data_IF_406938520242
#
_entry.id   IF_406938520242
#
_cell.length_a   1.000
_cell.length_b   1.000
_cell.length_c   1.000
_cell.angle_alpha   90.00
_cell.angle_beta   90.00
_cell.angle_gamma   90.00
#
_symmetry.space_group_name_H-M   'P 1'
#
loop_
_entity.id
_entity.type
_entity.pdbx_description
1 polymer ?
#
# COMPACT_ATOMS: atom_id res chain seq x y z
N UNK A 1 18.39 -54.32 27.49
CA UNK A 1 19.06 -52.82 28.14
C UNK A 1 20.03 -52.27 27.25
N UNK A 2 19.50 -51.40 26.18
CA UNK A 2 20.57 -50.34 25.42
C UNK A 2 20.79 -49.24 25.84
N UNK A 3 21.48 -48.64 26.51
CA UNK A 3 21.88 -47.30 26.81
C UNK A 3 22.25 -46.47 25.41
N UNK A 4 21.59 -45.76 25.08
CA UNK A 4 21.73 -44.39 23.78
C UNK A 4 23.35 -43.79 24.34
N UNK A 5 24.18 -43.85 23.31
CA UNK A 5 25.59 -43.16 23.77
C UNK A 5 24.98 -41.42 24.03
N UNK A 6 25.70 -41.07 25.34
CA UNK A 6 25.55 -39.54 24.93
C UNK A 6 25.80 -38.42 23.97
N UNK A 7 26.81 -39.31 22.92
CA UNK A 7 27.03 -38.50 22.08
C UNK A 7 25.83 -37.73 21.14
N UNK A 8 24.78 -38.28 21.14
CA UNK A 8 23.72 -38.28 19.26
C UNK A 8 22.56 -36.90 20.27
N UNK A 9 22.45 -36.30 21.54
CA UNK A 9 22.05 -35.95 22.11
C UNK A 9 22.19 -34.62 22.34
N UNK A 10 23.46 -34.16 22.26
CA UNK A 10 23.79 -32.71 21.96
C UNK A 10 23.76 -31.80 20.20
N UNK A 11 23.48 -33.23 19.65
CA UNK A 11 23.60 -32.49 18.01
C UNK A 11 21.97 -32.35 17.94
N UNK A 12 21.01 -32.89 18.48
CA UNK A 12 19.62 -32.36 18.49
C UNK A 12 19.32 -31.10 19.26
N UNK A 13 19.87 -31.22 20.12
CA UNK A 13 19.63 -29.39 21.02
C UNK A 13 20.47 -28.73 19.99
N UNK A 14 21.05 -28.75 19.53
CA UNK A 14 21.92 -27.60 18.98
C UNK A 14 20.98 -27.12 17.74
N UNK A 15 20.38 -28.21 16.93
CA UNK A 15 19.86 -27.87 15.86
C UNK A 15 18.40 -27.83 15.89
N UNK A 16 17.24 -27.50 17.24
CA UNK A 16 16.57 -27.34 17.58
C UNK A 16 16.79 -25.59 17.56
N UNK A 17 17.74 -25.08 19.11
CA UNK A 17 18.25 -24.14 18.72
C UNK A 17 18.55 -23.31 17.58
N UNK A 18 19.06 -23.83 16.63
CA UNK A 18 19.15 -22.88 15.11
C UNK A 18 18.31 -22.88 14.24
N UNK A 19 17.02 -24.19 14.48
CA UNK A 19 15.94 -23.78 13.74
C UNK A 19 14.94 -23.04 14.87
N UNK A 20 14.84 -22.72 15.61
CA UNK A 20 13.97 -21.60 17.11
C UNK A 20 14.72 -19.89 16.52
N UNK A 21 16.34 -19.65 16.28
CA UNK A 21 16.78 -18.94 16.08
C UNK A 21 16.65 -18.68 14.85
N UNK A 22 16.06 -18.87 13.70
CA UNK A 22 15.60 -18.95 11.95
C UNK A 22 14.38 -18.17 12.35
N UNK A 23 13.56 -19.10 12.96
CA UNK A 23 12.22 -18.64 13.23
C UNK A 23 12.10 -17.22 13.47
N UNK A 24 12.88 -16.66 14.63
CA UNK A 24 12.68 -15.70 15.48
C UNK A 24 13.17 -14.77 14.44
N UNK A 25 14.13 -14.96 13.27
CA UNK A 25 14.47 -13.86 12.31
C UNK A 25 13.81 -13.24 11.35
N UNK A 26 12.59 -14.40 10.72
CA UNK A 26 11.65 -13.99 10.00
C UNK A 26 10.33 -13.16 10.79
N UNK A 27 10.47 -12.94 12.03
CA UNK A 27 9.45 -12.42 12.35
C UNK A 27 9.63 -10.72 13.01
N UNK A 28 11.14 -10.74 13.06
CA UNK A 28 11.84 -8.94 12.98
C UNK A 28 11.51 -8.36 11.77
N UNK A 29 10.86 -8.86 10.88
CA UNK A 29 11.03 -7.96 9.35
C UNK A 29 9.72 -7.02 9.10
N UNK A 30 8.76 -7.03 9.93
CA UNK A 30 7.55 -6.38 9.78
C UNK A 30 7.81 -5.02 9.98
N UNK A 31 8.31 -4.32 9.23
CA UNK A 31 8.51 -3.32 9.40
C UNK A 31 6.82 -2.19 9.06
N UNK A 32 6.80 -1.36 9.52
CA UNK A 32 4.95 -0.81 9.55
C UNK A 32 5.50 0.47 9.08
N UNK A 33 5.25 0.65 7.62
CA UNK A 33 5.15 1.14 6.74
C UNK A 33 3.50 1.75 6.94
N UNK A 34 3.14 2.64 6.93
CA UNK A 34 1.85 3.58 7.60
C UNK A 34 1.04 3.67 5.91
N UNK A 35 0.76 2.33 5.76
CA UNK A 35 -0.11 2.48 4.42
C UNK A 35 -1.85 2.67 4.99
N UNK A 36 -2.44 3.58 4.53
CA UNK A 36 -3.80 3.75 4.94
C UNK A 36 -4.68 3.04 3.75
N UNK A 37 -5.93 2.39 3.76
CA UNK A 37 -6.60 1.92 2.93
C UNK A 37 -7.77 2.45 3.20
N UNK A 38 -9.12 2.93 2.09
CA UNK A 38 -9.90 3.07 3.03
C UNK A 38 -10.72 2.37 1.24
N UNK A 39 -12.06 1.94 1.45
CA UNK A 39 -13.03 1.37 0.00
C UNK A 39 -13.97 2.23 0.30
N UNK A 40 -15.02 2.12 -1.39
CA UNK A 40 -16.46 2.74 -0.89
C UNK A 40 -17.02 1.83 -2.55
N UNK A 41 -18.18 1.31 -2.33
CA UNK A 41 -18.53 0.46 -3.56
C UNK A 41 -20.26 0.51 -3.50
N UNK A 42 -20.82 0.20 -4.78
CA UNK A 42 -22.17 -0.31 -4.82
C UNK A 42 -22.58 -1.19 -4.36
N UNK A 43 -23.07 -1.44 -3.19
CA UNK A 43 -23.78 -2.53 -2.74
C UNK A 43 -24.55 -3.38 -3.35
N UNK A 44 -25.68 -3.01 -3.98
CA UNK A 44 -26.24 -3.51 -5.86
C UNK A 44 -25.94 -4.22 -6.29
N UNK A 45 -24.76 -3.77 -6.83
CA UNK A 45 -23.53 -4.33 -7.92
C UNK A 45 -23.55 -6.16 -7.58
N UNK A 46 -23.29 -6.92 -8.39
CA UNK A 46 -22.67 -8.34 -8.81
C UNK A 46 -21.28 -8.18 -9.13
N UNK A 47 -20.63 -8.32 -7.73
CA UNK A 47 -19.21 -8.43 -7.89
C UNK A 47 -18.50 -9.61 -8.60
N UNK A 48 -19.51 -10.99 -8.60
CA UNK A 48 -19.32 -11.90 -9.11
C UNK A 48 -19.85 -12.40 -10.50
N UNK A 49 -20.27 -11.40 -10.99
CA UNK A 49 -20.62 -11.39 -12.67
C UNK A 49 -19.27 -10.57 -12.90
N UNK A 50 -18.16 -10.13 -12.46
CA UNK A 50 -17.27 -9.62 -13.44
C UNK A 50 -16.00 -10.45 -13.45
N UNK A 51 -15.59 -10.92 -14.42
CA UNK A 51 -14.73 -12.52 -14.59
C UNK A 51 -13.59 -11.52 -15.77
N UNK A 52 -14.02 -10.25 -16.45
CA UNK A 52 -13.47 -9.85 -17.41
C UNK A 52 -12.96 -8.18 -17.15
N UNK A 53 -11.82 -7.93 -17.50
CA UNK A 53 -11.52 -6.19 -17.88
C UNK A 53 -10.57 -5.71 -18.77
N UNK A 54 -11.17 -4.31 -19.00
CA UNK A 54 -10.02 -3.55 -20.16
C UNK A 54 -9.92 -2.56 -19.28
N UNK A 55 -8.81 -1.91 -19.33
CA UNK A 55 -8.19 0.00 -18.67
C UNK A 55 -8.73 0.62 -19.96
N UNK A 56 -9.34 1.26 -18.63
CA UNK A 56 -10.29 2.73 -19.24
C UNK A 56 -9.12 3.70 -20.40
N UNK A 57 -9.05 3.79 -21.47
CA UNK A 57 -8.18 4.46 -21.95
C UNK A 57 -8.75 6.13 -21.94
N UNK A 58 -8.23 6.39 -20.94
CA UNK A 58 -8.12 8.20 -20.56
C UNK A 58 -6.91 8.53 -20.04
N UNK A 59 -6.60 9.85 -20.69
CA UNK A 59 -5.32 10.44 -19.93
C UNK A 59 -5.36 10.51 -18.67
N UNK A 60 -4.56 10.00 -18.00
CA UNK A 60 -4.06 9.75 -16.94
C UNK A 60 -4.16 11.16 -16.01
N UNK A 61 -5.24 11.85 -15.24
CA UNK A 61 -5.04 12.95 -14.80
C UNK A 61 -4.68 13.22 -13.40
N UNK A 62 -3.11 13.33 -13.85
CA UNK A 62 -2.64 14.06 -12.28
C UNK A 62 -3.33 14.46 -11.78
N UNK A 63 -3.80 14.34 -10.66
CA UNK A 63 -4.50 15.28 -9.42
C UNK A 63 -3.56 16.04 -8.93
N UNK A 64 -3.18 17.42 -9.57
CA UNK A 64 -2.09 18.56 -9.35
C UNK A 64 -1.20 18.84 -10.57
N UNK A 65 -0.31 19.33 -10.31
CA UNK A 65 0.44 20.64 -11.39
C UNK A 65 0.44 19.18 -12.42
N UNK A 66 -0.13 19.83 -13.71
CA UNK A 66 0.36 18.15 -14.76
C UNK A 66 1.16 18.89 -16.07
N UNK A 67 1.97 19.65 -15.47
CA UNK A 67 3.38 19.68 -16.60
C UNK A 67 4.64 18.81 -16.12
N UNK A 68 4.97 18.67 -14.88
CA UNK A 68 5.92 17.68 -14.41
C UNK A 68 5.22 16.40 -14.50
N UNK A 69 4.25 15.62 -14.07
CA UNK A 69 3.62 14.42 -14.36
C UNK A 69 3.83 13.82 -15.31
N UNK A 70 4.37 14.48 -16.76
CA UNK A 70 3.60 14.14 -17.95
C UNK A 70 5.22 12.93 -18.54
N UNK A 71 6.27 13.11 -18.00
CA UNK A 71 7.27 12.83 -18.74
C UNK A 71 8.02 11.54 -17.39
N UNK A 72 7.50 11.80 -15.87
CA UNK A 72 7.80 10.25 -14.90
C UNK A 72 7.16 9.44 -15.21
N UNK A 73 5.72 9.16 -15.86
CA UNK A 73 4.79 8.92 -15.62
C UNK A 73 4.59 7.27 -16.30
N UNK A 74 5.30 7.02 -18.07
CA UNK A 74 5.49 5.88 -18.36
C UNK A 74 5.60 4.99 -17.78
N UNK A 75 6.72 4.92 -16.69
CA UNK A 75 7.70 3.92 -15.79
C UNK A 75 6.39 3.83 -14.92
N UNK A 76 5.68 4.86 -14.17
CA UNK A 76 5.01 4.18 -13.15
C UNK A 76 3.68 3.88 -13.49
N UNK A 77 2.98 4.64 -14.34
CA UNK A 77 2.06 3.65 -15.49
C UNK A 77 2.54 2.43 -15.85
N UNK A 78 3.34 1.97 -16.44
CA UNK A 78 3.48 0.13 -16.63
C UNK A 78 3.77 -0.47 -15.27
N UNK A 79 3.93 0.12 -14.05
CA UNK A 79 4.62 -1.04 -12.80
C UNK A 79 3.05 -0.52 -12.21
N UNK A 80 2.33 0.25 -11.86
CA UNK A 80 0.69 0.48 -11.82
C UNK A 80 0.12 -0.82 -12.52
N UNK A 81 0.00 -0.60 -13.98
CA UNK A 81 -0.87 -1.38 -14.52
C UNK A 81 -0.23 -3.38 -14.51
N UNK A 82 1.02 -3.33 -14.34
CA UNK A 82 1.64 -4.99 -14.03
C UNK A 82 1.35 -4.89 -12.99
N UNK A 83 0.86 -4.65 -11.31
CA UNK A 83 0.45 -5.09 -10.52
C UNK A 83 -0.97 -5.19 -10.23
N UNK A 84 -1.27 -4.20 -11.05
CA UNK A 84 -3.16 -4.33 -10.51
C UNK A 84 -3.23 -5.43 -11.30
N UNK A 85 -3.05 -5.72 -12.96
CA UNK A 85 -3.16 -6.84 -13.56
C UNK A 85 -2.93 -8.01 -12.63
N UNK A 86 -1.64 -8.36 -12.33
CA UNK A 86 -1.49 -9.50 -11.15
C UNK A 86 -2.52 -9.96 -10.06
N UNK A 87 -3.04 -8.75 -9.55
CA UNK A 87 -3.70 -8.67 -8.22
C UNK A 87 -4.91 -8.89 -8.68
N UNK A 88 -5.50 -8.27 -9.93
CA UNK A 88 -6.84 -8.88 -10.62
C UNK A 88 -7.15 -10.41 -11.33
N UNK A 89 -5.79 -10.45 -11.85
CA UNK A 89 -6.13 -12.17 -12.10
C UNK A 89 -5.54 -13.37 -11.02
N UNK A 90 -4.84 -12.90 -9.60
CA UNK A 90 -4.88 -13.80 -8.99
C UNK A 90 -6.68 -13.75 -8.46
N UNK A 91 -7.26 -13.13 -8.66
CA UNK A 91 -9.09 -13.01 -8.09
C UNK A 91 -9.69 -13.12 -9.18
N UNK A 92 -9.34 -14.06 -10.17
CA UNK A 92 -9.82 -14.84 -11.54
C UNK A 92 -11.04 -13.98 -12.64
N UNK A 93 -10.09 -12.69 -12.57
CA UNK A 93 -10.12 -11.69 -13.70
C UNK A 93 -9.12 -11.53 -14.83
N UNK A 94 -9.54 -11.18 -16.20
CA UNK A 94 -8.74 -11.79 -17.16
C UNK A 94 -8.89 -10.21 -17.96
N UNK A 95 -7.36 -9.91 -18.02
CA UNK A 95 -7.61 -8.68 -19.00
C UNK A 95 -8.16 -9.03 -20.45
N UNK A 96 -8.69 -7.80 -21.21
CA UNK A 96 -9.75 -8.88 -22.57
C UNK A 96 -9.31 -6.95 -23.23
N UNK A 97 -9.29 -7.40 -24.56
CA UNK A 97 -9.35 -6.27 -25.64
C UNK A 97 -10.63 -5.68 -25.82
N UNK A 98 -11.88 -6.69 -25.70
CA UNK A 98 -13.32 -6.26 -26.64
C UNK A 98 -14.03 -6.82 -25.36
N UNK A 99 -15.12 -6.13 -25.56
CA UNK A 99 -16.72 -6.41 -24.33
C UNK A 99 -15.60 -6.96 -23.05
N UNK A 100 -15.21 -6.15 -22.32
CA UNK A 100 -15.00 -6.56 -20.78
C UNK A 100 -16.68 -6.53 -20.14
N UNK A 101 -16.38 -6.90 -18.82
CA UNK A 101 -17.72 -7.03 -17.81
C UNK A 101 -17.02 -5.89 -16.92
N UNK A 102 -15.71 -4.99 -16.94
CA UNK A 102 -15.50 -4.03 -16.13
C UNK A 102 -14.68 -3.35 -17.07
N UNK A 103 -14.38 -2.34 -16.95
CA UNK A 103 -13.30 -0.65 -16.78
C UNK A 103 -12.49 -0.74 -15.89
N UNK A 104 -11.44 -0.96 -16.04
CA UNK A 104 -10.66 -0.22 -14.70
C UNK A 104 -10.18 0.70 -15.15
N UNK A 105 -9.73 1.97 -14.40
CA UNK A 105 -8.84 3.31 -14.33
C UNK A 105 -8.12 3.12 -13.22
N UNK A 106 -7.00 4.27 -13.26
CA UNK A 106 -6.33 4.95 -11.89
C UNK A 106 -5.86 6.24 -11.65
N UNK A 107 -6.12 6.72 -10.83
CA UNK A 107 -5.76 8.32 -9.93
C UNK A 107 -4.34 7.90 -9.60
N UNK A 108 -3.42 8.75 -9.44
CA UNK A 108 -2.58 9.21 -8.37
C UNK A 108 -2.33 10.75 -7.98
N UNK A 109 -1.67 10.98 -7.27
CA UNK A 109 -1.62 12.63 -6.95
C UNK A 109 -0.26 12.19 -5.24
N UNK A 110 0.04 13.72 -5.39
CA UNK A 110 0.90 13.90 -4.51
C UNK A 110 0.66 15.09 -3.62
N UNK A 111 0.15 15.24 -1.89
CA UNK A 111 0.14 16.01 -1.27
C UNK A 111 1.28 16.08 -0.40
N UNK A 112 1.72 17.92 -0.14
CA UNK A 112 3.06 18.05 0.44
C UNK A 112 1.91 18.18 1.83
N UNK A 113 2.29 17.56 3.61
CA UNK A 113 1.55 17.75 4.48
C UNK A 113 3.04 18.31 5.32
N UNK A 114 2.58 18.93 6.56
CA UNK A 114 3.45 20.12 7.05
C UNK A 114 2.76 18.95 8.46
N UNK A 115 3.53 18.28 9.15
CA UNK A 115 3.77 18.37 10.75
C UNK A 115 3.92 18.77 12.07
N UNK A 116 3.16 19.11 12.99
CA UNK A 116 3.64 20.15 13.93
C UNK A 116 3.40 19.83 14.91
N UNK A 117 4.78 19.08 15.46
CA UNK A 117 4.93 18.69 16.75
C UNK A 117 5.45 19.76 17.67
N UNK A 118 4.54 19.71 18.80
CA UNK A 118 4.99 20.84 19.54
C UNK A 118 5.11 20.26 20.92
N UNK A 119 6.42 19.94 21.46
CA UNK A 119 7.31 19.16 22.79
C UNK A 119 6.93 20.59 24.08
N UNK A 120 5.51 21.06 23.99
CA UNK A 120 5.51 21.22 25.31
C UNK A 120 5.54 20.90 26.48
N UNK A 121 6.61 21.63 27.36
CA UNK A 121 7.36 20.40 28.43
C UNK A 121 6.22 21.74 29.34
N UNK A 122 5.39 21.51 29.57
CA UNK A 122 5.01 22.28 31.03
C UNK A 122 5.37 21.60 32.41
N UNK A 123 6.35 22.32 32.79
CA UNK A 123 6.75 22.02 34.26
C UNK A 123 6.19 22.65 35.31
N UNK A 124 4.80 21.81 35.71
CA UNK A 124 4.60 22.92 37.38
C UNK A 124 5.05 22.69 38.17
N UNK A 125 6.24 23.99 38.39
CA UNK A 125 6.86 24.42 39.18
C UNK A 125 7.88 25.38 39.51
N UNK A 126 7.85 26.87 38.78
CA UNK A 126 9.07 27.58 38.99
C UNK A 126 7.66 29.22 39.11
N UNK A 127 7.63 29.88 40.26
CA UNK A 127 7.23 31.51 40.69
C UNK A 127 7.86 32.44 39.67
N UNK A 128 9.13 31.95 38.62
CA UNK A 128 9.63 33.56 38.10
C UNK A 128 9.59 33.22 36.94
N UNK A 129 8.99 33.51 36.05
CA UNK A 129 8.52 33.62 34.78
C UNK A 129 9.80 33.62 33.25
N UNK A 130 10.33 32.77 33.00
CA UNK A 130 11.16 32.87 32.09
C UNK A 130 10.62 32.24 30.59
N UNK A 131 9.67 32.95 29.66
CA UNK A 131 9.83 32.32 28.63
C UNK A 131 11.13 31.36 27.47
N UNK A 132 10.77 30.72 28.40
CA UNK A 132 11.45 29.59 27.41
C UNK A 132 10.77 29.21 25.99
N UNK A 133 11.25 29.73 24.61
CA UNK A 133 10.32 29.01 23.63
C UNK A 133 10.32 27.70 23.85
N UNK A 134 8.90 27.11 23.58
CA UNK A 134 9.27 25.56 23.32
C UNK A 134 9.87 25.82 21.82
N UNK A 135 10.50 24.40 21.33
CA UNK A 135 11.16 24.56 20.13
C UNK A 135 10.12 23.36 19.31
N UNK A 136 9.55 23.87 18.49
CA UNK A 136 8.10 23.60 17.28
C UNK A 136 9.18 23.02 16.48
N UNK A 137 9.20 21.76 15.87
CA UNK A 137 9.45 21.15 14.95
C UNK A 137 8.50 20.74 13.63
N UNK A 138 8.53 21.56 12.64
CA UNK A 138 7.66 21.44 11.69
C UNK A 138 8.43 20.76 10.50
N UNK A 139 7.77 19.12 10.41
CA UNK A 139 8.12 18.68 9.26
C UNK A 139 7.38 18.59 8.30
N UNK A 140 7.64 18.85 7.23
CA UNK A 140 7.29 18.83 5.70
C UNK A 140 7.57 17.12 4.95
N UNK A 141 6.61 16.68 4.27
CA UNK A 141 6.50 15.57 3.89
C UNK A 141 5.34 15.06 3.00
N UNK A 142 5.79 14.39 1.56
CA UNK A 142 4.87 14.37 0.82
C UNK A 142 4.15 13.24 0.74
N UNK A 143 2.99 12.97 0.48
CA UNK A 143 1.98 11.99 1.05
C UNK A 143 1.69 11.32 -1.01
N UNK A 144 1.75 10.48 -1.16
CA UNK A 144 1.33 9.78 -2.22
C UNK A 144 -0.46 8.96 -1.83
N UNK A 145 -0.88 9.97 -3.17
CA UNK A 145 -2.35 9.17 -3.12
C UNK A 145 -2.25 8.44 -4.65
N UNK A 146 -3.28 7.06 -4.28
CA UNK A 146 -3.31 6.18 -5.44
C UNK A 146 -5.13 5.70 -5.31
N UNK A 147 -5.96 5.92 -6.74
CA UNK A 147 -7.08 5.79 -6.23
C UNK A 147 -7.03 4.66 -7.56
N UNK A 148 -8.02 3.15 -7.66
CA UNK A 148 -8.35 2.36 -8.25
C UNK A 148 -9.35 2.35 -8.27
N UNK A 149 -10.13 2.70 -9.56
CA UNK A 149 -11.76 2.49 -10.22
C UNK A 149 -12.23 1.66 -10.94
N UNK A 150 -12.98 0.53 -10.44
CA UNK A 150 -13.95 0.10 -10.96
C UNK A 150 -14.71 0.15 -11.72
N UNK A 151 -15.49 0.00 -13.03
CA UNK A 151 -16.21 0.33 -13.57
C UNK A 151 -17.07 -0.66 -14.31
N UNK A 152 -18.64 -0.64 -14.53
CA UNK A 152 -19.29 -1.24 -14.80
C UNK A 152 -19.71 -1.43 -16.47
N UNK A 153 -18.90 -2.10 -17.12
CA UNK A 153 -18.42 -1.70 -18.86
C UNK A 153 -19.85 -1.60 -18.98
N UNK A 154 -21.35 -1.94 -18.88
CA UNK A 154 -22.92 -2.01 -19.54
C UNK A 154 -23.57 -0.71 -18.86
N UNK A 155 -23.36 -0.07 -18.16
CA UNK A 155 -23.86 0.97 -17.40
C UNK A 155 -23.13 2.22 -17.54
N UNK A 156 -22.16 2.15 -17.40
CA UNK A 156 -20.92 3.12 -17.24
C UNK A 156 -20.96 3.36 -15.95
N UNK A 157 -21.16 2.70 -15.12
CA UNK A 157 -21.40 3.49 -13.31
C UNK A 157 -20.02 2.53 -12.55
N UNK A 158 -19.43 3.59 -11.36
CA UNK A 158 -18.77 3.42 -11.49
C UNK A 158 -19.38 2.62 -9.87
N UNK A 159 -18.47 1.26 -9.97
CA UNK A 159 -19.28 -0.01 -8.88
C UNK A 159 -18.38 -0.10 -7.22
N UNK A 160 -16.82 0.20 -7.74
CA UNK A 160 -15.81 -0.07 -6.69
C UNK A 160 -15.02 0.96 -6.72
N UNK A 161 -14.18 1.70 -5.80
CA UNK A 161 -13.61 2.72 -5.68
C UNK A 161 -12.36 2.15 -4.37
N UNK A 162 -10.83 2.16 -4.60
CA UNK A 162 -10.07 1.72 -2.98
C UNK A 162 -9.65 2.91 -3.47
N UNK A 163 -9.07 3.48 -2.40
CA UNK A 163 -7.93 4.37 -2.41
C UNK A 163 -6.94 4.25 -1.32
N UNK A 164 -5.77 4.13 -1.56
CA UNK A 164 -4.57 4.49 -0.95
C UNK A 164 -3.52 5.56 -0.59
N UNK A 165 -3.40 5.49 0.73
CA UNK A 165 -2.62 6.77 0.79
C UNK A 165 -0.78 6.27 1.89
N UNK A 166 0.05 6.73 1.07
CA UNK A 166 1.32 6.44 2.13
C UNK A 166 2.10 8.03 1.65
N UNK A 167 2.72 7.73 2.76
CA UNK A 167 4.07 8.71 2.87
C UNK A 167 5.14 8.22 1.85
N UNK A 168 5.72 9.46 1.39
CA UNK A 168 6.60 8.81 0.14
C UNK A 168 7.99 8.97 0.66
N UNK A 169 8.93 8.20 0.23
CA UNK A 169 10.14 8.14 0.48
C UNK A 169 10.78 8.51 -0.40
N UNK A 170 11.02 9.79 -0.49
CA UNK A 170 12.11 10.51 -1.76
C UNK A 170 13.41 9.99 -2.19
N UNK A 171 14.22 8.74 -1.56
CA UNK A 171 15.60 8.55 -0.96
C UNK A 171 15.34 7.27 -1.63
N UNK A 172 14.33 6.53 -1.68
CA UNK A 172 14.50 5.00 -1.95
C UNK A 172 14.53 4.68 -3.32
N UNK A 173 15.47 3.69 -3.74
CA UNK A 173 15.70 3.12 -4.91
C UNK A 173 14.85 2.62 -5.69
N UNK A 174 15.04 2.71 -7.14
CA UNK A 174 13.70 1.46 -8.06
C UNK A 174 13.36 0.98 -7.56
N UNK A 175 13.95 -0.21 -7.05
CA UNK A 175 13.61 -1.35 -6.41
C UNK A 175 12.94 -1.10 -4.88
N UNK A 176 13.08 -0.78 -4.14
CA UNK A 176 12.14 -0.12 -3.19
C UNK A 176 10.92 0.95 -3.60
N UNK A 177 10.91 1.43 -4.14
CA UNK A 177 9.96 1.85 -4.77
C UNK A 177 9.20 1.26 -5.41
N UNK A 178 9.39 -0.24 -6.24
CA UNK A 178 8.75 -0.98 -6.89
C UNK A 178 7.90 -1.45 -5.66
N UNK A 179 8.62 -2.10 -4.82
CA UNK A 179 8.46 -2.83 -4.04
C UNK A 179 7.02 -2.30 -2.85
N UNK A 180 7.57 -1.40 -2.71
CA UNK A 180 6.37 -0.19 -2.12
C UNK A 180 5.52 -0.06 -2.75
N UNK A 181 4.93 0.30 -4.14
CA UNK A 181 3.73 0.17 -5.17
C UNK A 181 3.23 -1.24 -4.87
N UNK A 182 3.84 -2.22 -5.15
CA UNK A 182 3.55 -3.81 -4.97
C UNK A 182 3.00 -3.78 -3.66
N UNK A 183 3.52 -3.56 -2.77
CA UNK A 183 2.49 -3.31 -1.09
C UNK A 183 1.65 -2.50 -1.44
N UNK A 184 1.39 -1.20 -1.77
CA UNK A 184 0.06 -0.29 -1.50
C UNK A 184 -0.80 -1.09 -2.62
N UNK A 185 -0.85 -1.51 -3.45
CA UNK A 185 -1.40 -2.22 -4.33
C UNK A 185 -2.22 -3.81 -3.95
N UNK A 186 -0.95 -4.67 -2.96
CA UNK A 186 -1.75 -5.74 -2.69
C UNK A 186 -2.83 -5.39 -1.51
N UNK A 187 -2.69 -4.05 -0.96
CA UNK A 187 -3.14 -3.95 0.55
C UNK A 187 -4.43 -3.41 0.08
N UNK A 188 -4.75 -2.56 -1.06
CA UNK A 188 -5.58 -2.23 -1.68
C UNK A 188 -6.66 -3.06 -2.27
N UNK A 189 -5.76 -3.84 -2.62
CA UNK A 189 -7.04 -5.16 -4.10
C UNK A 189 -7.28 -5.64 -3.04
N UNK A 190 -6.75 -6.10 -1.80
CA UNK A 190 -6.97 -6.82 -0.96
C UNK A 190 -8.70 -6.99 -0.46
N UNK A 191 -9.06 -5.59 -0.95
CA UNK A 191 -10.41 -5.21 -0.69
C UNK A 191 -11.36 -5.15 -1.13
N UNK A 192 -11.27 -6.25 -3.11
CA UNK A 192 -11.63 -6.18 -3.70
C UNK A 192 -11.64 -7.61 -4.08
N UNK A 193 -13.07 -8.48 -4.37
CA UNK A 193 -13.92 -7.79 -4.07
C UNK A 193 -14.51 -7.57 -2.77
N UNK A 194 -15.70 -6.72 -2.60
CA UNK A 194 -16.09 -6.36 -0.83
C UNK A 194 -16.63 -7.64 -0.50
N UNK A 195 -16.87 -7.46 0.64
CA UNK A 195 -17.60 -8.90 1.39
C UNK A 195 -18.96 -7.58 1.46
N UNK A 196 -19.85 -8.39 1.22
CA UNK A 196 -21.35 -8.16 1.56
C UNK A 196 -21.46 -8.73 2.96
N UNK A 197 -21.68 -7.37 3.70
CA UNK A 197 -21.87 -7.33 5.34
C UNK A 197 -23.80 -7.75 5.53
#
# INVERSE_FOLDING_TARGET
MWELSPKTQGRFEVRILWLAALIGAVLAATGCSSITVNQDFDTQADFAAYKTYTWLQQPTTAIGDAKAAQRTNTLLDKRIRSAVDAQLASKGMTLVSENPDALVIYHTGIDQKVDVQDWGYSYPHYPYGGWYGGQVDVYEYNEGTLIIDIIDAKSDQLVWRGTATKVIDETATSEEREANLNEVLARLLAQYPPQKR
#
